data_IF_183034647949
#
_entry.id   IF_183034647949
#
_cell.length_a   1.000
_cell.length_b   1.000
_cell.length_c   1.000
_cell.angle_alpha   90.00
_cell.angle_beta   90.00
_cell.angle_gamma   90.00
#
_symmetry.space_group_name_H-M   'P 1'
#
loop_
_entity.id
_entity.type
_entity.pdbx_description
1 polymer ?
#
# COMPACT_ATOMS: atom_id res chain seq x y z
N UNK A 1 5.68 15.87 14.75
CA UNK A 1 4.99 14.72 15.24
C UNK A 1 5.73 14.05 15.88
N UNK A 2 5.44 12.86 16.77
CA UNK A 2 6.24 12.24 17.48
C UNK A 2 6.25 11.17 16.24
N UNK A 3 6.96 10.01 17.00
CA UNK A 3 8.00 9.24 15.65
C UNK A 3 6.50 8.34 15.68
N UNK A 4 5.28 7.89 16.76
CA UNK A 4 4.40 7.04 16.96
C UNK A 4 3.21 7.92 16.14
N UNK A 5 3.15 8.99 15.72
CA UNK A 5 2.52 9.60 15.02
C UNK A 5 2.62 9.47 13.44
N UNK A 6 3.91 9.47 13.42
CA UNK A 6 4.29 9.41 12.19
C UNK A 6 4.35 7.92 11.45
N UNK A 7 4.69 6.80 12.04
CA UNK A 7 4.93 5.24 12.06
C UNK A 7 2.89 5.06 11.68
N UNK A 8 2.02 5.77 12.70
CA UNK A 8 0.99 5.12 11.99
C UNK A 8 -0.21 6.04 11.08
N UNK A 9 0.58 7.30 10.79
CA UNK A 9 0.61 7.70 9.71
C UNK A 9 1.19 7.01 8.45
N UNK A 10 2.00 6.35 8.25
CA UNK A 10 2.68 5.89 6.90
C UNK A 10 1.91 4.44 6.95
N UNK A 11 1.42 3.72 7.87
CA UNK A 11 0.96 2.31 7.93
C UNK A 11 -0.98 2.58 7.62
N UNK A 12 -1.00 3.71 7.92
CA UNK A 12 -2.17 4.00 7.04
C UNK A 12 -2.14 4.15 5.60
N UNK A 13 -1.53 5.23 5.27
CA UNK A 13 -1.04 5.40 3.74
C UNK A 13 -0.78 4.25 3.11
N UNK A 14 0.25 3.26 3.89
CA UNK A 14 1.17 1.75 3.20
C UNK A 14 -0.59 1.10 2.81
N UNK A 15 -1.97 0.39 3.83
CA UNK A 15 -2.78 0.63 3.81
C UNK A 15 -3.55 0.46 2.77
N UNK A 16 -4.00 1.86 2.60
CA UNK A 16 -4.96 2.49 2.19
C UNK A 16 -4.37 2.01 0.61
N UNK A 17 -2.80 2.70 0.03
CA UNK A 17 -3.18 2.92 -1.08
C UNK A 17 -2.96 0.99 -1.49
N UNK A 18 -2.41 0.03 -0.71
CA UNK A 18 -2.36 -1.52 -1.09
C UNK A 18 -3.92 -2.15 -1.12
N UNK A 19 -4.60 -1.38 -0.18
CA UNK A 19 -6.39 -1.75 -0.74
C UNK A 19 -6.43 -0.98 -2.05
N UNK A 20 -6.23 0.20 -2.19
CA UNK A 20 -6.67 0.74 -3.40
C UNK A 20 -5.79 0.22 -4.67
N UNK A 21 -5.03 -0.48 -4.76
CA UNK A 21 -4.22 -1.33 -5.91
C UNK A 21 -4.62 -2.47 -5.81
N UNK A 22 -4.88 -3.01 -4.91
CA UNK A 22 -5.47 -4.63 -4.99
C UNK A 22 -7.14 -4.31 -5.52
N UNK A 23 -8.03 -3.11 -5.38
CA UNK A 23 -9.28 -2.74 -6.05
C UNK A 23 -8.91 -3.13 -7.57
N UNK A 24 -7.92 -1.90 -8.42
CA UNK A 24 -7.32 -1.69 -9.24
C UNK A 24 -6.98 -3.79 -10.34
N UNK A 25 -6.36 -4.02 -9.79
CA UNK A 25 -5.85 -5.30 -9.81
C UNK A 25 -6.87 -6.32 -10.02
N UNK A 26 -8.00 -5.95 -9.02
CA UNK A 26 -9.29 -7.16 -9.30
C UNK A 26 -10.32 -6.80 -10.65
N UNK A 27 -10.60 -5.48 -10.40
CA UNK A 27 -11.22 -4.66 -11.29
C UNK A 27 -11.02 -4.46 -12.90
N UNK A 28 -9.66 -4.05 -13.13
CA UNK A 28 -8.96 -3.90 -14.44
C UNK A 28 -8.82 -4.93 -15.23
N UNK A 29 -8.91 -5.07 -16.24
CA UNK A 29 -8.52 -5.95 -17.21
C UNK A 29 -6.97 -6.18 -17.57
N UNK A 30 -6.20 -7.67 -17.21
CA UNK A 30 -4.96 -7.79 -17.05
C UNK A 30 -4.16 -7.06 -17.94
N UNK A 31 -4.61 -7.39 -19.12
CA UNK A 31 -4.09 -6.42 -20.21
C UNK A 31 -3.52 -5.00 -20.00
N UNK A 32 -4.19 -4.06 -19.46
CA UNK A 32 -4.03 -3.44 -18.39
C UNK A 32 -3.04 -3.14 -17.48
N UNK A 33 -3.66 -3.82 -16.70
CA UNK A 33 -2.61 -4.00 -15.59
C UNK A 33 -1.23 -4.42 -15.65
N UNK A 34 -0.89 -5.59 -16.51
CA UNK A 34 0.44 -6.04 -16.38
C UNK A 34 1.20 -5.58 -17.22
N UNK A 35 1.50 -4.55 -17.79
CA UNK A 35 2.01 -3.93 -18.99
C UNK A 35 2.89 -2.72 -17.80
N UNK A 36 2.10 -2.06 -16.64
CA UNK A 36 2.56 -1.32 -15.87
C UNK A 36 3.11 -2.26 -14.72
N UNK A 37 2.69 -3.11 -14.13
CA UNK A 37 3.69 -4.28 -13.00
C UNK A 37 4.62 -4.64 -13.79
N UNK A 38 4.59 -5.29 -14.99
CA UNK A 38 5.99 -5.45 -16.07
C UNK A 38 7.17 -4.55 -15.79
N UNK A 39 6.39 -3.20 -16.03
CA UNK A 39 7.45 -2.01 -16.64
C UNK A 39 8.11 -1.36 -15.27
N UNK A 40 7.35 -1.61 -14.10
CA UNK A 40 7.71 -1.66 -12.48
C UNK A 40 9.06 -2.62 -12.08
N UNK A 41 9.00 -4.00 -12.47
CA UNK A 41 9.62 -5.18 -11.89
C UNK A 41 10.57 -4.37 -13.11
N UNK A 42 10.57 -4.39 -14.17
CA UNK A 42 11.86 -4.19 -15.57
C UNK A 42 12.33 -2.97 -14.89
N UNK A 43 12.49 -1.78 -14.15
CA UNK A 43 13.17 -0.73 -13.93
C UNK A 43 13.20 -0.67 -12.16
N UNK A 44 12.90 -2.05 -11.70
CA UNK A 44 13.36 -2.42 -10.13
C UNK A 44 12.80 -1.23 -9.63
N UNK A 45 11.72 -0.73 -9.71
CA UNK A 45 10.87 0.58 -9.00
C UNK A 45 10.16 -0.54 -7.89
N UNK A 46 10.96 -0.05 -6.38
CA UNK A 46 10.14 -0.30 -5.55
C UNK A 46 8.63 -0.58 -5.28
N UNK A 47 7.71 -1.31 -4.41
CA UNK A 47 6.64 -1.12 -4.35
C UNK A 47 6.50 -0.07 -3.19
N UNK A 48 5.64 0.82 -2.23
CA UNK A 48 5.61 1.80 -1.46
C UNK A 48 5.93 0.86 -0.13
N UNK A 49 6.61 1.97 0.49
CA UNK A 49 8.01 1.47 1.80
C UNK A 49 7.98 2.63 2.80
N UNK A 50 7.96 2.68 4.10
CA UNK A 50 8.21 3.67 5.05
C UNK A 50 9.76 2.92 5.72
N UNK A 51 10.25 3.89 6.59
CA UNK A 51 11.56 3.58 7.35
C UNK A 51 10.52 3.49 8.72
N UNK A 52 9.70 4.26 9.05
CA UNK A 52 9.03 4.20 10.32
C UNK A 52 7.86 2.98 10.25
N UNK A 53 7.37 2.37 9.47
CA UNK A 53 6.48 1.05 9.31
C UNK A 53 7.69 -0.52 9.71
N UNK A 54 7.06 -0.71 10.83
CA UNK A 54 8.12 -1.81 11.37
C UNK A 54 8.46 -2.73 10.08
N UNK A 55 9.45 -3.80 10.20
CA UNK A 55 10.36 -4.33 9.63
C UNK A 55 9.29 -5.89 9.51
N UNK A 56 8.47 -5.88 10.94
CA UNK A 56 7.85 -7.05 11.25
C UNK A 56 7.00 -7.46 10.45
N UNK A 57 6.56 -7.15 9.52
CA UNK A 57 5.85 -7.66 8.09
C UNK A 57 7.47 -7.26 6.75
N UNK A 58 7.89 -8.36 7.14
CA UNK A 58 8.83 -8.36 6.19
C UNK A 58 8.64 -8.61 4.89
N UNK A 59 8.24 -7.46 4.25
CA UNK A 59 8.25 -7.47 2.31
C UNK A 59 6.73 -7.28 2.23
N UNK A 60 6.11 -6.77 0.70
CA UNK A 60 5.12 -6.62 0.27
C UNK A 60 3.40 -6.58 0.47
N UNK A 61 3.07 -6.75 2.18
CA UNK A 61 1.69 -6.91 2.90
C UNK A 61 1.89 -5.20 3.76
N UNK A 62 0.59 -5.66 4.02
CA UNK A 62 -0.16 -4.42 4.90
C UNK A 62 -1.38 -5.05 5.61
N UNK A 63 -1.95 -4.62 6.76
CA UNK A 63 -2.69 -4.54 8.02
C UNK A 63 -3.89 -3.44 8.06
N UNK A 64 -4.90 -4.22 7.94
CA UNK A 64 -6.15 -2.71 8.69
C UNK A 64 -6.61 -3.14 9.93
N UNK A 65 -6.86 -2.18 10.63
CA UNK A 65 -7.90 -1.94 11.64
C UNK A 65 -9.18 -1.63 11.17
N UNK A 66 -10.42 -2.61 11.22
CA UNK A 66 -11.44 -2.25 11.04
C UNK A 66 -12.40 -2.78 12.05
N UNK A 67 -13.28 -2.07 12.90
CA UNK A 67 -14.20 -2.21 13.51
C UNK A 67 -13.72 -2.99 14.67
N UNK A 68 -12.46 -2.43 14.92
CA UNK A 68 -11.92 -3.46 16.29
C UNK A 68 -11.12 -4.38 16.32
N UNK A 69 -11.19 -5.09 14.61
CA UNK A 69 -10.29 -5.96 13.99
C UNK A 69 -9.46 -5.86 13.51
N UNK A 70 -8.09 -6.59 13.73
CA UNK A 70 -6.60 -6.03 13.22
C UNK A 70 -6.34 -7.27 12.08
N UNK A 71 -6.18 -6.54 11.22
CA UNK A 71 -6.49 -7.73 9.52
C UNK A 71 -5.33 -7.69 9.30
N UNK A 72 -4.57 -8.91 8.95
CA UNK A 72 -3.40 -8.97 8.54
C UNK A 72 -3.20 -9.52 6.91
N UNK A 73 -2.79 -8.58 5.67
CA UNK A 73 -2.59 -8.70 4.42
C UNK A 73 -0.45 -9.40 4.22
N UNK A 74 -0.62 -10.52 4.35
CA UNK A 74 0.90 -10.74 4.36
C UNK A 74 1.48 -10.77 2.89
N UNK A 75 0.84 -11.54 2.18
CA UNK A 75 1.05 -11.77 0.53
C UNK A 75 0.48 -10.94 -0.34
N UNK A 76 -0.36 -9.72 -0.24
CA UNK A 76 -0.79 -8.95 -0.85
C UNK A 76 0.31 -7.82 -0.96
N UNK A 77 1.07 -7.55 -2.44
CA UNK A 77 1.49 -6.51 -2.70
C UNK A 77 0.95 -5.07 -2.27
N UNK A 78 2.27 -4.48 -1.20
CA UNK A 78 1.65 -2.88 -1.39
C UNK A 78 1.50 -2.24 -3.14
N UNK A 79 0.97 -1.01 -3.01
CA UNK A 79 1.11 -0.53 -4.51
C UNK A 79 2.63 -0.11 -5.10
N UNK A 80 2.12 0.67 -6.09
CA UNK A 80 3.87 1.19 -6.84
C UNK A 80 3.87 2.25 -5.88
N UNK A 81 5.45 3.06 -5.84
CA UNK A 81 5.57 3.75 -4.91
C UNK A 81 5.27 5.05 -5.13
N UNK A 82 4.34 5.30 -5.86
CA UNK A 82 4.17 6.77 -6.32
C UNK A 82 2.55 6.48 -6.37
N UNK A 83 1.55 7.30 -5.24
CA UNK A 83 0.31 7.35 -5.52
C UNK A 83 0.28 8.37 -4.67
N UNK A 84 -0.85 9.79 -5.96
CA UNK A 84 -1.01 10.85 -5.40
C UNK A 84 -2.94 10.67 -4.78
N UNK A 85 -2.03 10.60 -3.13
CA UNK A 85 -3.42 10.50 -2.20
C UNK A 85 -4.09 12.20 -2.10
N UNK A 86 -4.99 12.13 -2.48
CA UNK A 86 -5.42 13.82 -2.37
C UNK A 86 -5.86 13.82 -1.15
N UNK A 87 -5.85 15.30 -0.21
CA UNK A 87 -6.57 15.38 0.93
C UNK A 87 -7.87 15.38 1.06
N UNK A 88 -8.66 14.93 0.39
CA UNK A 88 -9.66 15.03 -0.10
C UNK A 88 -10.81 13.94 0.52
N UNK A 89 -11.01 14.36 2.03
CA UNK A 89 -11.96 13.41 2.80
C UNK A 89 -11.72 14.53 3.89
N UNK A 90 -12.47 16.12 3.46
CA UNK A 90 -13.17 16.71 4.76
C UNK A 90 -14.88 16.28 5.28
N UNK A 91 -15.09 15.48 6.49
CA UNK A 91 -16.51 15.03 5.85
C UNK A 91 -16.91 15.43 7.76
#
# INVERSE_FOLDING_TARGET
LSDELKTAHDEDTITASGLFWSIILTTMPTEVTKPVIQTLSDNDVPHMASRYVSPAIPGKGFHLELGGRHIVFPDVSRSPPEIYLTRGYSA
#
